data_IF_136704342614
#
_entry.id   IF_136704342614
#
_cell.length_a   1.000
_cell.length_b   1.000
_cell.length_c   1.000
_cell.angle_alpha   90.00
_cell.angle_beta   90.00
_cell.angle_gamma   90.00
#
_symmetry.space_group_name_H-M   'P 1'
#
loop_
_entity.id
_entity.type
_entity.pdbx_description
1 polymer ?
#
# COMPACT_ATOMS: atom_id res chain seq x y z
N UNK A 1 -7.64 -2.51 14.87
CA UNK A 1 -6.25 -2.64 13.97
C UNK A 1 -5.11 -2.31 14.82
N UNK A 2 -3.65 -2.42 14.58
CA UNK A 2 -2.62 -2.16 14.85
C UNK A 2 -2.31 -0.54 14.04
N UNK A 3 -1.24 0.18 15.08
CA UNK A 3 -0.54 0.99 14.56
C UNK A 3 0.47 0.43 13.36
N UNK A 4 0.45 0.67 12.38
CA UNK A 4 1.47 0.50 11.12
C UNK A 4 2.56 1.83 10.52
N UNK A 5 3.32 1.39 9.81
CA UNK A 5 4.40 1.96 9.56
C UNK A 5 4.14 2.89 8.02
N UNK A 6 4.30 3.75 7.76
CA UNK A 6 4.50 4.53 6.47
C UNK A 6 5.66 4.55 5.45
N UNK A 7 6.13 4.13 4.49
CA UNK A 7 7.68 4.26 3.86
C UNK A 7 7.72 4.66 2.63
N UNK A 8 8.89 3.85 1.91
CA UNK A 8 9.08 3.55 0.15
C UNK A 8 9.29 2.35 -0.12
N UNK A 9 8.85 1.98 -0.90
CA UNK A 9 9.27 0.81 -2.00
C UNK A 9 11.18 0.87 -2.37
N UNK A 10 12.16 0.35 -1.95
CA UNK A 10 13.49 0.62 -2.14
C UNK A 10 13.66 0.04 -3.68
N UNK A 11 13.48 -1.61 -3.55
CA UNK A 11 13.74 -2.60 -4.44
C UNK A 11 13.69 -3.86 -4.34
N UNK A 12 13.85 -4.44 -5.11
CA UNK A 12 13.70 -6.65 -5.30
C UNK A 12 15.20 -6.88 -4.89
N UNK A 13 15.51 -7.67 -3.97
CA UNK A 13 16.65 -8.36 -3.60
C UNK A 13 16.12 -9.88 -3.14
N UNK A 14 17.18 -10.65 -3.05
CA UNK A 14 17.13 -12.45 -2.42
C UNK A 14 17.78 -12.42 -1.29
N UNK A 15 17.47 -13.46 -0.42
CA UNK A 15 18.05 -13.70 0.81
C UNK A 15 18.49 -15.15 0.95
N UNK A 16 19.22 -15.70 1.00
CA UNK A 16 19.45 -17.24 1.17
C UNK A 16 19.57 -17.63 2.77
N UNK A 17 18.85 -18.44 2.69
CA UNK A 17 18.69 -19.01 4.23
C UNK A 17 19.67 -20.04 4.72
N UNK A 18 19.74 -20.02 6.11
CA UNK A 18 20.40 -21.08 6.27
C UNK A 18 20.58 -22.48 5.74
N UNK A 19 19.38 -23.05 5.47
CA UNK A 19 19.28 -24.34 4.46
C UNK A 19 19.40 -24.54 2.99
N UNK A 20 19.84 -23.28 2.38
CA UNK A 20 20.37 -22.81 1.01
C UNK A 20 18.92 -22.65 0.14
N UNK A 21 18.00 -22.15 0.81
CA UNK A 21 16.87 -21.53 0.38
C UNK A 21 17.03 -20.14 -0.27
N UNK A 22 16.78 -19.73 -1.73
CA UNK A 22 16.71 -18.37 -2.00
C UNK A 22 15.21 -17.72 -2.58
N UNK A 23 14.73 -16.97 -1.23
CA UNK A 23 13.67 -16.44 -0.82
C UNK A 23 13.56 -15.23 -1.91
N UNK A 24 13.13 -14.51 -2.72
CA UNK A 24 12.54 -12.90 -3.28
C UNK A 24 12.05 -12.30 -2.13
N UNK A 25 12.31 -11.46 -1.86
CA UNK A 25 12.14 -9.91 -0.90
C UNK A 25 12.17 -8.90 -1.57
N UNK A 26 11.08 -7.98 -1.08
CA UNK A 26 11.52 -6.55 -1.07
C UNK A 26 11.61 -5.74 -0.19
N UNK A 27 12.41 -4.77 -0.42
CA UNK A 27 13.21 -4.35 0.64
C UNK A 27 12.19 -2.92 0.68
N UNK A 28 11.48 -2.64 2.10
CA UNK A 28 11.05 -1.21 2.29
C UNK A 28 11.74 -0.63 3.41
N UNK A 29 11.30 0.58 2.92
CA UNK A 29 12.37 1.88 3.92
C UNK A 29 11.24 3.04 4.42
N UNK A 30 11.22 2.11 5.99
CA UNK A 30 10.18 2.76 6.96
C UNK A 30 10.97 3.78 7.75
N UNK A 31 12.64 4.13 7.88
CA UNK A 31 12.87 5.61 8.79
C UNK A 31 12.16 6.01 8.84
N UNK A 32 12.36 6.83 10.19
CA UNK A 32 11.81 8.24 10.44
C UNK A 32 10.62 8.42 10.30
N UNK A 33 9.93 7.39 11.17
CA UNK A 33 8.18 7.87 10.78
C UNK A 33 8.17 8.43 12.64
N UNK A 34 6.93 9.69 12.67
CA UNK A 34 6.77 10.20 13.77
C UNK A 34 5.44 10.27 13.44
N UNK A 35 4.76 10.94 14.76
CA UNK A 35 3.58 10.77 15.16
C UNK A 35 3.48 12.22 14.98
N UNK A 36 2.03 12.78 14.54
CA UNK A 36 1.82 14.19 14.11
C UNK A 36 0.42 14.87 14.57
N UNK A 37 -0.04 13.45 14.79
CA UNK A 37 -1.43 13.80 14.98
C UNK A 37 -2.56 12.55 15.87
N UNK A 38 -3.09 12.20 17.14
CA UNK A 38 -3.61 11.47 17.42
C UNK A 38 -5.07 12.03 17.44
N UNK A 39 -5.70 11.62 16.80
CA UNK A 39 -7.65 11.88 16.97
C UNK A 39 -7.86 10.56 17.88
N UNK A 40 -9.37 11.53 18.29
CA UNK A 40 -10.15 10.79 19.47
C UNK A 40 -11.98 10.88 19.17
N UNK A 41 -12.25 9.74 19.81
CA UNK A 41 -13.76 9.88 19.19
C UNK A 41 -14.32 10.84 19.24
N UNK A 42 -14.33 11.70 20.69
CA UNK A 42 -14.98 12.65 21.17
C UNK A 42 -14.65 14.13 19.92
N UNK A 43 -13.20 14.18 19.47
CA UNK A 43 -12.87 15.30 18.89
C UNK A 43 -13.19 15.17 17.27
N UNK A 44 -12.82 13.81 16.61
CA UNK A 44 -13.58 13.56 15.27
C UNK A 44 -13.72 12.31 14.99
N UNK A 45 -14.45 11.90 15.73
CA UNK A 45 -15.59 10.66 15.30
C UNK A 45 -15.01 9.67 15.16
N UNK A 46 -13.68 8.97 15.58
CA UNK A 46 -12.90 7.83 15.53
C UNK A 46 -11.75 8.10 16.19
N UNK A 47 -11.30 7.01 16.44
CA UNK A 47 -9.57 6.88 16.84
C UNK A 47 -8.78 6.44 16.07
N UNK A 48 -7.88 7.15 15.78
CA UNK A 48 -7.01 7.43 14.71
C UNK A 48 -5.39 7.95 15.23
N UNK A 49 -4.24 7.28 14.54
CA UNK A 49 -3.06 7.88 15.20
C UNK A 49 -2.53 8.22 13.20
N UNK A 50 -2.38 9.51 13.41
CA UNK A 50 -1.66 10.18 11.94
C UNK A 50 0.08 9.96 12.04
N UNK A 51 0.28 9.69 11.19
CA UNK A 51 2.01 9.24 11.18
C UNK A 51 2.69 9.97 9.82
N UNK A 52 3.88 10.34 9.70
CA UNK A 52 4.63 11.23 9.19
C UNK A 52 5.94 10.23 8.10
N UNK A 53 6.65 10.07 7.35
CA UNK A 53 7.38 9.72 7.28
C UNK A 53 8.82 10.90 6.01
N UNK A 54 9.93 10.30 6.47
CA UNK A 54 10.65 11.07 5.41
C UNK A 54 10.58 12.65 5.72
N UNK A 55 11.82 13.37 5.46
CA UNK A 55 11.78 14.49 5.41
C UNK A 55 11.72 15.76 4.31
N UNK A 56 10.85 16.75 4.18
CA UNK A 56 10.28 17.54 2.91
C UNK A 56 10.91 18.92 3.41
N UNK A 57 11.80 19.41 2.47
CA UNK A 57 12.48 20.63 2.41
C UNK A 57 11.16 22.02 2.97
N UNK A 58 11.47 22.53 3.99
CA UNK A 58 10.81 23.69 4.46
C UNK A 58 10.28 24.50 3.63
N UNK A 59 10.96 24.96 2.60
CA UNK A 59 10.61 25.45 1.40
C UNK A 59 9.18 25.24 0.25
N UNK A 60 9.26 23.44 0.45
CA UNK A 60 8.18 22.97 -0.22
C UNK A 60 7.39 22.78 0.31
N UNK A 61 7.04 23.15 1.96
CA UNK A 61 5.89 22.70 2.67
C UNK A 61 5.04 23.79 2.71
N UNK A 62 3.60 23.88 2.35
CA UNK A 62 2.33 24.86 2.65
C UNK A 62 2.79 25.65 4.07
N UNK A 63 2.38 26.82 4.55
CA UNK A 63 2.14 27.34 5.49
C UNK A 63 1.17 26.80 6.58
N UNK A 64 0.16 26.20 6.11
CA UNK A 64 -0.80 25.30 6.62
C UNK A 64 -0.31 23.89 7.29
N UNK A 65 0.31 22.99 6.48
CA UNK A 65 1.34 21.83 6.92
C UNK A 65 1.90 22.19 7.98
N UNK A 66 3.21 23.41 7.83
CA UNK A 66 4.15 23.66 8.60
C UNK A 66 3.50 23.62 10.17
N UNK A 67 2.54 24.89 9.90
CA UNK A 67 2.15 25.25 11.44
C UNK A 67 1.09 23.89 11.76
N UNK A 68 0.74 22.49 11.44
CA UNK A 68 0.57 21.22 11.43
C UNK A 68 1.64 20.37 12.14
N UNK A 69 3.08 20.33 11.37
CA UNK A 69 4.02 19.56 12.32
C UNK A 69 4.26 20.45 13.16
N UNK A 70 4.59 21.77 13.29
CA UNK A 70 4.86 22.51 14.51
C UNK A 70 4.16 22.07 15.43
N UNK A 71 2.73 22.40 15.28
CA UNK A 71 2.11 21.89 16.72
C UNK A 71 2.40 20.67 17.35
N UNK A 72 2.72 19.71 16.73
CA UNK A 72 3.22 18.15 17.09
C UNK A 72 4.91 18.22 17.16
N UNK A 73 5.46 19.24 17.31
CA UNK A 73 7.01 19.23 17.58
C UNK A 73 8.03 18.32 16.29
N UNK A 74 7.51 18.34 15.30
CA UNK A 74 8.05 17.20 14.22
C UNK A 74 8.23 17.94 12.86
N UNK A 75 9.03 17.86 12.56
CA UNK A 75 9.53 17.95 11.29
C UNK A 75 8.75 17.82 10.16
N UNK A 76 8.66 18.52 8.95
CA UNK A 76 7.60 17.96 8.04
C UNK A 76 8.30 16.84 7.21
N UNK A 77 6.93 15.77 7.14
CA UNK A 77 7.05 14.77 6.27
C UNK A 77 6.83 14.74 4.85
N UNK A 78 7.71 13.85 4.00
CA UNK A 78 6.65 13.75 2.20
C UNK A 78 4.85 12.99 2.52
N UNK A 79 5.31 11.48 3.42
CA UNK A 79 4.17 11.45 3.43
C UNK A 79 3.49 11.33 4.50
N UNK A 80 1.93 11.48 4.38
CA UNK A 80 1.30 11.70 5.79
C UNK A 80 0.22 10.32 5.55
N UNK A 81 -0.13 9.28 6.77
CA UNK A 81 -1.19 8.71 6.73
C UNK A 81 -1.82 8.54 7.75
N UNK A 82 -3.13 8.29 8.15
CA UNK A 82 -3.90 7.65 9.32
C UNK A 82 -3.63 6.66 9.54
N UNK A 83 -3.74 5.53 10.20
CA UNK A 83 -4.14 4.19 11.10
C UNK A 83 -5.23 4.35 11.96
N UNK A 84 -6.22 3.71 11.89
CA UNK A 84 -7.40 3.30 12.70
C UNK A 84 -6.71 2.57 13.96
N UNK A 85 -6.72 2.63 15.27
CA UNK A 85 -6.19 1.86 16.41
C UNK A 85 -7.29 1.91 17.93
N UNK A 86 -6.90 1.02 18.65
CA UNK A 86 -8.12 0.80 19.14
C UNK A 86 -7.33 2.12 20.36
N UNK A 87 -8.69 2.51 20.83
CA UNK A 87 -8.29 3.77 22.27
C UNK A 87 -7.07 3.50 23.15
N UNK A 88 -7.33 2.35 23.61
CA UNK A 88 -6.17 1.63 24.60
C UNK A 88 -4.80 2.51 24.05
N UNK A 89 -4.43 2.23 22.82
CA UNK A 89 -3.31 1.94 22.45
C UNK A 89 -2.81 3.38 21.59
N UNK A 90 -3.89 4.25 21.29
CA UNK A 90 -3.71 5.12 20.95
C UNK A 90 -3.08 6.40 22.42
N UNK A 91 -4.10 5.67 23.59
CA UNK A 91 -3.64 6.73 24.54
C UNK A 91 -1.97 6.47 25.75
N UNK A 92 -0.98 5.36 24.83
CA UNK A 92 -0.14 5.40 24.93
C UNK A 92 1.07 6.17 24.35
N UNK A 93 0.25 6.55 23.26
CA UNK A 93 1.31 7.62 22.43
C UNK A 93 1.11 8.64 22.57
N UNK A 94 2.27 9.70 21.66
CA UNK A 94 2.37 11.03 21.96
C UNK A 94 2.32 11.93 20.62
N UNK A 95 2.00 12.53 20.06
CA UNK A 95 2.67 14.07 19.07
C UNK A 95 4.02 14.02 19.73
N UNK A 96 4.89 13.71 18.22
CA UNK A 96 6.45 13.91 18.40
C UNK A 96 7.06 12.40 18.64
N UNK A 97 6.63 11.41 19.30
CA UNK A 97 7.01 10.12 19.18
C UNK A 97 7.34 9.80 18.00
N UNK A 98 8.46 8.80 17.97
CA UNK A 98 9.11 8.55 16.87
C UNK A 98 8.23 6.72 16.95
N UNK A 99 8.24 6.53 15.93
CA UNK A 99 7.55 5.15 15.54
C UNK A 99 8.84 4.36 14.87
N UNK A 100 9.17 3.13 15.52
CA UNK A 100 10.49 2.51 15.06
C UNK A 100 9.82 0.91 14.49
N UNK A 101 10.85 0.40 13.77
CA UNK A 101 10.94 -0.95 13.14
C UNK A 101 10.25 -1.90 13.75
N UNK A 102 10.76 -1.68 15.41
CA UNK A 102 10.47 -2.85 16.65
C UNK A 102 8.63 -3.10 17.03
N UNK A 103 7.85 -1.90 16.17
CA UNK A 103 6.23 -2.58 15.98
C UNK A 103 6.40 -3.89 15.23
N UNK A 104 6.99 -4.64 14.67
CA UNK A 104 7.19 -5.85 13.95
C UNK A 104 8.17 -6.87 14.19
N UNK A 105 7.70 -8.24 14.38
CA UNK A 105 8.54 -9.11 14.43
C UNK A 105 9.01 -9.88 13.45
N UNK A 106 10.48 -10.69 13.30
CA UNK A 106 10.57 -11.14 11.97
C UNK A 106 9.77 -12.99 12.15
N UNK A 107 8.94 -13.27 10.90
CA UNK A 107 8.33 -14.05 10.58
C UNK A 107 6.49 -13.38 10.66
N UNK A 108 6.55 -12.43 11.12
CA UNK A 108 5.37 -11.65 11.37
C UNK A 108 4.50 -11.26 10.08
N UNK A 109 3.42 -11.47 9.59
CA UNK A 109 2.89 -11.63 8.86
C UNK A 109 2.10 -10.23 8.63
N UNK A 110 2.40 -9.66 7.57
CA UNK A 110 1.82 -8.21 7.33
C UNK A 110 1.16 -7.75 5.99
N UNK A 111 0.28 -6.87 6.08
CA UNK A 111 -0.21 -6.56 4.86
C UNK A 111 0.18 -5.32 4.43
N UNK A 112 0.69 -4.99 3.09
CA UNK A 112 1.52 -4.14 2.47
C UNK A 112 0.17 -3.10 1.44
N UNK A 113 0.11 -1.76 1.50
CA UNK A 113 -0.84 -0.83 0.88
C UNK A 113 0.19 -0.66 -0.24
N UNK A 114 -0.30 0.14 -1.40
CA UNK A 114 0.86 0.98 -2.26
C UNK A 114 -0.16 1.35 -3.29
N UNK A 115 -0.04 2.28 -4.31
CA UNK A 115 -0.80 2.58 -5.66
C UNK A 115 0.52 1.74 -6.78
N UNK A 116 -0.52 0.39 -7.19
CA UNK A 116 0.14 0.00 -8.27
C UNK A 116 0.20 0.76 -9.49
N UNK A 117 1.44 0.23 -10.49
CA UNK A 117 1.86 1.17 -11.41
C UNK A 117 0.88 1.06 -12.45
N UNK A 118 1.15 2.73 -13.17
CA UNK A 118 -0.02 2.95 -14.06
C UNK A 118 0.34 1.94 -14.90
N UNK A 119 -0.41 1.60 -16.33
CA UNK A 119 -0.71 1.03 -17.30
C UNK A 119 -1.28 2.35 -18.69
N UNK A 120 -1.41 2.93 -18.11
CA UNK A 120 -1.81 4.08 -18.94
C UNK A 120 -3.98 3.42 -19.59
N UNK A 121 -4.23 3.81 -20.86
CA UNK A 121 -5.47 3.32 -21.38
C UNK A 121 -5.14 2.13 -21.82
N UNK A 122 -6.03 0.69 -21.62
CA UNK A 122 -5.49 -0.69 -21.57
C UNK A 122 -6.96 -1.39 -22.35
N UNK A 123 -6.54 -2.26 -23.62
CA UNK A 123 -8.00 -2.85 -24.07
C UNK A 123 -8.16 -3.75 -22.92
N UNK A 124 -9.47 -4.53 -23.74
CA UNK A 124 -10.23 -5.42 -22.76
C UNK A 124 -9.12 -6.71 -22.77
N UNK A 125 -8.16 -6.99 -23.78
CA UNK A 125 -7.56 -7.82 -23.37
C UNK A 125 -6.32 -7.76 -22.24
N UNK A 126 -5.73 -6.95 -21.96
CA UNK A 126 -4.47 -6.61 -20.81
C UNK A 126 -5.08 -6.26 -19.55
N UNK A 127 -6.88 -5.90 -19.70
CA UNK A 127 -7.26 -5.22 -18.36
C UNK A 127 -7.96 -6.20 -17.21
N UNK A 128 -8.92 -7.49 -18.72
CA UNK A 128 -9.70 -8.09 -17.96
C UNK A 128 -9.37 -9.31 -18.28
N UNK A 129 -7.82 -10.03 -19.14
CA UNK A 129 -7.63 -10.95 -19.50
C UNK A 129 -8.69 -11.77 -20.53
N UNK A 130 -9.81 -10.81 -21.64
CA UNK A 130 -10.27 -11.16 -22.79
C UNK A 130 -9.76 -12.26 -23.75
N UNK A 131 -10.18 -13.48 -24.34
CA UNK A 131 -9.63 -13.47 -25.39
C UNK A 131 -9.40 -13.01 -26.88
N UNK A 132 -8.79 -12.91 -27.35
CA UNK A 132 -8.74 -12.54 -28.91
C UNK A 132 -9.37 -13.11 -29.56
N UNK A 133 -9.91 -12.94 -30.75
CA UNK A 133 -10.77 -13.46 -32.18
C UNK A 133 -9.65 -14.68 -32.93
N UNK A 134 -10.17 -14.89 -34.29
CA UNK A 134 -8.75 -15.90 -34.33
C UNK A 134 -8.33 -15.09 -35.36
N UNK A 135 -7.36 -15.15 -35.95
CA UNK A 135 -5.91 -14.46 -36.18
C UNK A 135 -6.04 -14.36 -37.90
N UNK A 136 -6.63 -15.76 -38.69
CA UNK A 136 -6.88 -15.71 -39.80
C UNK A 136 -8.13 -16.66 -39.76
N UNK A 137 -8.71 -17.06 -41.08
CA UNK A 137 -9.69 -17.63 -41.37
C UNK A 137 -10.92 -16.82 -41.78
N UNK A 138 -10.65 -15.29 -42.50
CA UNK A 138 -11.93 -14.39 -42.98
C UNK A 138 -12.05 -13.29 -41.76
N UNK A 139 -11.60 -13.67 -40.65
CA UNK A 139 -11.47 -12.26 -39.37
C UNK A 139 -11.07 -11.13 -40.13
N UNK A 140 -12.24 -10.02 -40.10
CA UNK A 140 -12.02 -8.80 -40.59
C UNK A 140 -11.89 -7.53 -39.50
N UNK A 141 -10.65 -7.44 -39.43
CA UNK A 141 -10.41 -6.68 -38.34
C UNK A 141 -10.63 -6.49 -36.73
N UNK A 142 -11.19 -7.79 -36.43
CA UNK A 142 -11.82 -8.05 -34.96
C UNK A 142 -10.79 -9.28 -34.37
N UNK A 143 -9.72 -8.92 -34.56
CA UNK A 143 -8.57 -9.66 -33.73
C UNK A 143 -8.72 -9.47 -32.11
N UNK A 144 -8.51 -7.79 -31.72
CA UNK A 144 -8.42 -7.88 -29.98
C UNK A 144 -9.44 -6.63 -29.92
N UNK A 145 -10.84 -6.83 -30.49
CA UNK A 145 -12.38 -6.42 -30.24
C UNK A 145 -12.84 -7.08 -28.79
N UNK A 146 -13.49 -6.58 -28.02
CA UNK A 146 -14.55 -7.11 -26.56
C UNK A 146 -15.46 -8.08 -27.42
N UNK A 147 -15.14 -8.15 -28.67
CA UNK A 147 -16.60 -9.37 -28.98
C UNK A 147 -18.23 -8.04 -28.39
N UNK A 148 -18.94 -8.78 -28.65
CA UNK A 148 -20.73 -8.32 -28.04
C UNK A 148 -20.61 -7.66 -26.56
N UNK A 149 -21.49 -7.05 -26.31
CA UNK A 149 -21.15 -5.91 -25.17
C UNK A 149 -22.50 -6.12 -24.78
N UNK A 150 -23.67 -6.78 -25.09
CA UNK A 150 -25.09 -6.28 -24.70
C UNK A 150 -25.82 -7.32 -25.97
N UNK A 151 -27.42 -7.39 -25.15
CA UNK A 151 -28.17 -7.91 -26.31
C UNK A 151 -28.82 -6.88 -26.85
N UNK A 152 -30.25 -7.67 -27.72
CA UNK A 152 -30.92 -6.67 -28.72
C UNK A 152 -31.76 -5.83 -27.92
N UNK A 153 -33.28 -6.20 -28.72
CA UNK A 153 -34.74 -5.14 -27.99
C UNK A 153 -34.19 -5.14 -26.48
N UNK A 154 -34.37 -6.61 -25.82
CA UNK A 154 -34.84 -6.75 -24.32
C UNK A 154 -32.80 -6.99 -23.77
N UNK A 155 -32.80 -6.37 -22.97
CA UNK A 155 -32.86 -4.94 -22.24
C UNK A 155 -32.53 -3.80 -22.40
N UNK A 156 -32.01 -3.81 -24.11
CA UNK A 156 -32.42 -2.59 -24.92
C UNK A 156 -30.89 -1.73 -24.40
N UNK A 157 -30.16 -1.97 -23.92
CA UNK A 157 -28.92 -1.34 -23.24
C UNK A 157 -27.78 -2.16 -22.26
N UNK A 158 -27.17 -1.79 -22.27
CA UNK A 158 -25.43 -2.21 -21.74
C UNK A 158 -25.27 -2.02 -19.89
N UNK A 159 -25.19 -3.07 -19.55
CA UNK A 159 -25.23 -3.18 -17.80
C UNK A 159 -24.34 -2.05 -17.23
N UNK A 160 -25.03 -1.50 -16.10
CA UNK A 160 -23.35 -0.76 -15.19
C UNK A 160 -22.50 -1.92 -15.21
N UNK A 161 -21.14 -1.71 -14.84
CA UNK A 161 -20.48 -2.56 -14.55
C UNK A 161 -19.67 -3.45 -15.93
N UNK A 162 -20.04 -3.74 -16.87
CA UNK A 162 -19.82 -4.40 -18.11
C UNK A 162 -18.36 -3.30 -18.27
N UNK A 163 -17.41 -5.23 -18.14
CA UNK A 163 -16.05 -4.61 -18.55
C UNK A 163 -15.67 -4.52 -20.05
N UNK A 164 -14.90 -3.20 -20.04
CA UNK A 164 -14.30 -2.59 -20.81
C UNK A 164 -13.35 -1.77 -21.32
N UNK A 165 -12.78 -1.46 -22.30
CA UNK A 165 -11.25 -0.23 -22.12
C UNK A 165 -11.09 0.63 -21.45
N UNK A 166 -10.17 0.80 -21.17
CA UNK A 166 -10.02 2.23 -19.91
C UNK A 166 -8.70 2.14 -19.62
N UNK A 167 -8.41 2.95 -18.29
CA UNK A 167 -7.38 3.31 -17.39
C UNK A 167 -7.34 1.80 -17.05
N UNK A 168 -5.96 1.38 -16.63
CA UNK A 168 -5.18 0.05 -16.23
C UNK A 168 -4.27 0.99 -15.12
N UNK A 169 -4.02 0.64 -13.70
CA UNK A 169 -3.33 1.08 -12.28
C UNK A 169 -3.60 1.98 -11.88
N UNK A 170 -2.35 2.76 -11.46
CA UNK A 170 -2.78 3.68 -10.21
C UNK A 170 -4.12 3.90 -9.23
N UNK A 171 -4.25 2.82 -8.99
CA UNK A 171 -4.94 2.20 -8.06
C UNK A 171 -4.64 1.89 -6.88
N UNK A 172 -5.39 2.06 -5.41
CA UNK A 172 -4.70 1.71 -4.30
C UNK A 172 -4.56 -0.07 -3.92
N UNK A 173 -3.82 -0.71 -4.09
CA UNK A 173 -3.74 -2.05 -3.93
C UNK A 173 -3.08 -2.48 -2.96
N UNK A 174 -3.89 -3.67 -1.75
CA UNK A 174 -3.18 -3.88 -0.51
C UNK A 174 -2.75 -5.95 -0.92
N UNK A 175 -1.76 -6.42 -0.87
CA UNK A 175 -1.14 -7.49 -1.25
C UNK A 175 -1.21 -8.14 0.83
N UNK A 176 -1.71 -8.79 1.08
CA UNK A 176 -2.06 -9.80 2.38
C UNK A 176 -1.31 -10.45 2.49
N UNK A 177 -0.98 -10.80 4.02
CA UNK A 177 -0.04 -12.00 4.59
C UNK A 177 1.05 -11.96 4.06
N UNK A 178 1.79 -11.11 3.80
CA UNK A 178 3.35 -11.21 3.15
C UNK A 178 4.28 -11.20 4.31
N UNK A 179 5.26 -12.34 4.98
CA UNK A 179 5.82 -12.76 6.28
C UNK A 179 7.34 -11.76 6.33
N UNK A 180 7.65 -11.35 7.11
CA UNK A 180 8.48 -10.48 7.43
C UNK A 180 10.09 -11.29 7.07
N UNK A 181 11.10 -11.45 6.33
CA UNK A 181 12.04 -12.37 6.08
C UNK A 181 13.10 -11.76 7.02
N UNK A 182 13.38 -10.47 7.23
CA UNK A 182 14.40 -9.67 8.09
C UNK A 182 14.00 -8.32 8.19
N UNK A 183 14.26 -8.14 9.58
CA UNK A 183 14.09 -6.71 10.18
C UNK A 183 16.01 -5.70 10.09
N UNK A 184 15.85 -4.83 9.69
CA UNK A 184 17.20 -4.20 9.98
C UNK A 184 16.88 -2.61 10.77
N UNK A 185 17.09 -2.48 11.87
CA UNK A 185 16.75 -1.65 12.92
C UNK A 185 17.63 -0.48 12.99
N UNK A 186 18.86 -0.64 12.44
CA UNK A 186 20.37 0.27 12.32
C UNK A 186 19.60 1.37 11.06
N UNK A 187 19.24 0.42 10.13
CA UNK A 187 18.71 1.33 8.82
C UNK A 187 17.25 1.77 8.38
N UNK A 188 16.55 0.84 9.50
CA UNK A 188 14.86 1.13 9.58
C UNK A 188 14.31 0.10 7.98
N UNK A 189 15.25 -0.64 7.98
CA UNK A 189 14.16 -1.07 6.67
C UNK A 189 13.71 -2.64 6.97
N UNK A 190 12.95 -2.86 6.34
CA UNK A 190 11.89 -3.89 6.62
C UNK A 190 11.63 -5.19 5.30
N UNK A 191 12.31 -6.17 5.07
CA UNK A 191 12.19 -7.35 4.13
C UNK A 191 11.57 -8.07 4.05
N UNK A 192 10.31 -8.12 2.93
CA UNK A 192 9.13 -8.74 3.13
C UNK A 192 9.29 -9.40 2.17
N UNK A 193 8.75 -10.98 2.18
CA UNK A 193 8.88 -11.70 1.03
C UNK A 193 7.73 -11.82 0.06
N UNK A 194 8.09 -12.19 -1.25
CA UNK A 194 7.51 -11.69 -2.34
C UNK A 194 7.40 -10.15 -3.19
N UNK A 195 6.28 -9.66 -3.52
CA UNK A 195 6.25 -8.68 -4.60
C UNK A 195 5.17 -7.96 -3.77
N UNK A 196 5.61 -6.06 -4.07
CA UNK A 196 4.78 -5.29 -3.33
C UNK A 196 4.20 -4.18 -4.16
N UNK A 197 3.11 -4.02 -4.55
CA UNK A 197 2.17 -2.84 -5.04
C UNK A 197 2.95 -1.57 -5.43
N UNK A 198 3.42 -1.04 -6.53
CA UNK A 198 3.75 0.29 -6.95
C UNK A 198 5.34 0.21 -7.38
N UNK A 199 5.87 1.03 -7.85
CA UNK A 199 7.38 1.17 -8.14
C UNK A 199 8.55 1.59 -7.32
N UNK A 200 9.54 1.39 -7.78
CA UNK A 200 10.75 1.91 -6.85
C UNK A 200 10.49 2.98 -6.48
N UNK A 201 11.02 3.42 -4.87
CA UNK A 201 10.14 4.97 -4.82
C UNK A 201 9.08 4.72 -4.25
N UNK A 202 7.73 4.27 -4.59
CA UNK A 202 6.38 4.43 -4.24
C UNK A 202 6.06 4.46 -2.80
N UNK A 203 5.56 5.11 -2.25
CA UNK A 203 4.78 5.12 -1.18
C UNK A 203 4.00 3.85 -0.87
N UNK A 204 4.44 3.22 0.65
CA UNK A 204 3.49 2.19 0.96
C UNK A 204 3.61 2.26 2.59
N UNK A 205 2.50 1.22 2.85
CA UNK A 205 1.87 1.54 4.22
C UNK A 205 2.04 -0.04 4.59
N UNK A 206 2.94 -0.45 5.76
CA UNK A 206 2.72 -1.53 6.25
C UNK A 206 2.23 -1.41 7.58
N UNK A 207 1.04 -2.62 7.62
CA UNK A 207 -0.20 -2.62 8.81
C UNK A 207 0.13 -4.57 9.04
N UNK A 208 -0.13 -4.64 10.46
CA UNK A 208 -0.43 -6.29 10.74
C UNK A 208 -1.24 -6.95 10.03
N UNK A 209 -1.17 -8.33 9.43
CA UNK A 209 -1.83 -8.42 9.02
C UNK A 209 -3.63 -9.17 9.54
N UNK A 210 -4.65 -8.56 9.05
CA UNK A 210 -5.92 -8.25 9.67
C UNK A 210 -6.45 -9.65 9.50
N UNK A 211 -6.06 -10.68 8.61
CA UNK A 211 -6.40 -12.10 8.75
C UNK A 211 -5.82 -13.14 8.63
N UNK A 212 -4.22 -12.57 9.77
CA UNK A 212 -3.63 -13.61 10.39
C UNK A 212 -4.14 -13.68 11.82
N UNK A 213 -4.32 -15.08 12.08
CA UNK A 213 -3.95 -15.30 13.68
C UNK A 213 -3.20 -14.79 14.42
N UNK A 214 -3.75 -13.96 15.20
CA UNK A 214 -3.00 -13.62 16.54
C UNK A 214 -2.52 -14.75 17.19
N UNK A 215 -1.00 -14.86 16.97
CA UNK A 215 0.10 -15.76 18.03
C UNK A 215 -1.04 -15.90 18.84
N UNK A 216 -0.93 -17.43 19.98
CA UNK A 216 -1.78 -17.48 21.63
C UNK A 216 -0.97 -16.99 21.89
N UNK A 217 -1.23 -15.64 23.08
CA UNK A 217 -0.35 -15.29 23.95
C UNK A 217 0.44 -14.07 23.82
N UNK A 218 0.22 -13.09 22.85
CA UNK A 218 0.31 -12.04 22.57
C UNK A 218 -0.83 -10.54 23.29
#
# INVERSE_FOLDING_TARGET
>A
MSLGLVGRKVGMTRIFTDDGDSIPVTVLDVSNNRVTQIKTDETDGYTAVQVTFGNRRASRVTKAAAGHYAKAGVEAGEILKEFRIDAAKAAELQPGAAVGVDLFQLGQKVDVQGVSIGKGYAGTIKRYNFASGRASHGNSRSHNVPGSIGMAQDPGRVFPGKRMTGHLGDVTTTVQNLEIARIDAERGLIFVKGAVPGANEGKVFVTSAVKAKLAKGA
#
